data_IF_327268168356
#
_entry.id   IF_327268168356
#
_cell.length_a   1.000
_cell.length_b   1.000
_cell.length_c   1.000
_cell.angle_alpha   90.00
_cell.angle_beta   90.00
_cell.angle_gamma   90.00
#
_symmetry.space_group_name_H-M   'P 1'
#
loop_
_entity.id
_entity.type
_entity.pdbx_description
1 polymer ?
#
# COMPACT_ATOMS: atom_id res chain seq x y z
N UNK A 1 -20.75 -10.05 28.77
CA UNK A 1 -20.99 -11.51 28.41
C UNK A 1 -21.51 -10.95 26.75
N UNK A 2 -21.10 -11.22 25.39
CA UNK A 2 -20.40 -12.09 24.81
C UNK A 2 -20.47 -11.92 23.38
N UNK A 3 -19.27 -11.92 22.94
CA UNK A 3 -17.65 -12.09 23.39
C UNK A 3 -16.61 -11.30 22.35
N UNK A 4 -15.70 -10.85 22.72
CA UNK A 4 -14.63 -10.54 21.93
C UNK A 4 -13.50 -11.92 21.87
N UNK A 5 -13.06 -11.98 20.36
CA UNK A 5 -12.67 -13.61 20.24
C UNK A 5 -11.40 -13.11 19.50
N UNK A 6 -10.02 -13.39 20.22
CA UNK A 6 -9.09 -12.93 20.45
C UNK A 6 -8.53 -13.81 19.42
N UNK A 7 -7.88 -13.60 17.79
CA UNK A 7 -7.51 -14.09 17.24
C UNK A 7 -5.97 -14.07 17.10
N UNK A 8 -5.59 -15.85 17.33
CA UNK A 8 -5.02 -16.22 18.03
C UNK A 8 -3.56 -16.12 16.50
N UNK A 9 -2.34 -15.65 17.29
CA UNK A 9 -1.58 -14.85 15.90
C UNK A 9 -0.87 -16.92 15.63
N UNK A 10 -0.69 -16.91 14.40
CA UNK A 10 -0.44 -18.81 13.97
C UNK A 10 -0.92 -19.26 12.98
N UNK A 11 -2.39 -19.03 12.62
CA UNK A 11 -3.04 -19.97 11.61
C UNK A 11 -2.97 -19.05 10.11
N UNK A 12 -2.04 -19.92 9.89
CA UNK A 12 -1.41 -20.05 8.03
C UNK A 12 -2.75 -20.37 7.14
N UNK A 13 -3.12 -19.41 6.36
CA UNK A 13 -4.91 -19.19 6.32
C UNK A 13 -4.11 -19.81 4.77
N UNK A 14 -4.51 -21.22 4.32
CA UNK A 14 -4.34 -21.63 2.58
C UNK A 14 -4.80 -21.05 1.64
N UNK A 15 -4.24 -20.76 0.89
CA UNK A 15 -4.56 -19.84 -0.40
C UNK A 15 -5.98 -20.73 -0.98
N UNK A 16 -6.92 -19.58 -0.62
CA UNK A 16 -8.40 -20.34 -1.70
C UNK A 16 -8.44 -20.94 -2.53
N UNK A 17 -7.70 -22.25 -3.40
CA UNK A 17 -8.02 -22.30 -4.74
C UNK A 17 -8.83 -22.56 -5.33
N UNK A 18 -9.92 -21.37 -5.38
CA UNK A 18 -11.18 -20.65 -6.47
C UNK A 18 -10.46 -20.09 -7.87
N UNK A 19 -10.20 -21.51 -9.04
CA UNK A 19 -10.27 -20.78 -10.63
C UNK A 19 -11.03 -20.59 -10.69
N UNK A 20 -11.43 -19.13 -10.67
CA UNK A 20 -12.68 -18.60 -11.24
C UNK A 20 -12.27 -18.33 -13.02
N UNK A 21 -13.06 -18.92 -14.06
CA UNK A 21 -12.61 -18.99 -15.41
C UNK A 21 -11.62 -17.69 -15.74
N UNK A 22 -10.80 -17.92 -16.48
CA UNK A 22 -10.13 -16.65 -16.45
C UNK A 22 -10.90 -15.56 -17.98
N UNK A 23 -11.23 -14.62 -17.32
CA UNK A 23 -11.67 -13.92 -18.59
C UNK A 23 -11.05 -13.71 -19.42
N UNK A 24 -11.74 -13.71 -20.70
CA UNK A 24 -11.01 -13.53 -22.11
C UNK A 24 -10.46 -12.08 -22.43
N UNK A 25 -9.09 -12.03 -22.33
CA UNK A 25 -8.59 -11.12 -22.24
C UNK A 25 -9.26 -9.40 -23.09
N UNK A 26 -9.41 -8.59 -22.32
CA UNK A 26 -10.15 -7.68 -22.47
C UNK A 26 -9.09 -6.55 -23.19
N UNK A 27 -8.12 -6.43 -23.58
CA UNK A 27 -7.34 -6.12 -24.82
C UNK A 27 -7.60 -6.51 -25.90
N UNK A 28 -8.68 -6.03 -26.96
CA UNK A 28 -9.11 -5.93 -27.98
C UNK A 28 -7.68 -6.69 -28.96
N UNK A 29 -7.93 -7.50 -30.10
CA UNK A 29 -7.06 -7.50 -30.71
C UNK A 29 -6.76 -6.52 -32.21
N UNK A 30 -7.43 -5.49 -31.86
CA UNK A 30 -7.66 -4.54 -32.64
C UNK A 30 -6.46 -2.99 -32.17
N UNK A 31 -5.85 -2.99 -31.25
CA UNK A 31 -4.86 -2.37 -30.89
C UNK A 31 -3.57 -2.35 -31.45
N UNK A 32 -3.52 -1.20 -32.07
CA UNK A 32 -1.98 -1.32 -32.85
C UNK A 32 -0.66 -1.11 -32.01
N UNK A 33 -1.09 -0.50 -30.80
CA UNK A 33 -0.16 -0.47 -29.96
C UNK A 33 0.86 -1.30 -29.23
N UNK A 34 0.53 -2.38 -29.28
CA UNK A 34 0.77 -3.82 -28.89
C UNK A 34 1.65 -4.43 -29.95
N UNK A 35 3.15 -5.01 -29.36
CA UNK A 35 3.57 -5.99 -30.54
C UNK A 35 3.32 -7.38 -30.07
N UNK A 36 2.67 -8.16 -31.12
CA UNK A 36 1.99 -9.37 -31.20
C UNK A 36 2.72 -10.14 -31.59
N UNK A 37 4.07 -9.98 -32.13
CA UNK A 37 5.04 -10.99 -32.37
C UNK A 37 5.62 -11.18 -30.50
N UNK A 38 6.03 -10.95 -29.53
CA UNK A 38 6.07 -10.69 -28.09
C UNK A 38 5.71 -11.97 -27.76
N UNK A 39 6.17 -13.14 -27.22
CA UNK A 39 5.69 -14.14 -26.35
C UNK A 39 4.95 -13.80 -25.27
N UNK A 40 4.97 -12.36 -24.32
CA UNK A 40 3.63 -12.38 -23.70
C UNK A 40 2.69 -11.59 -23.91
N UNK A 41 2.17 -11.27 -25.40
CA UNK A 41 1.35 -11.08 -25.59
C UNK A 41 0.12 -11.17 -25.41
N UNK A 42 -0.21 -12.91 -25.02
CA UNK A 42 -1.13 -13.46 -24.62
C UNK A 42 -1.80 -13.53 -23.56
N UNK A 43 -0.50 -13.19 -22.54
CA UNK A 43 -0.83 -12.78 -21.27
C UNK A 43 -1.58 -11.14 -20.75
N UNK A 44 -1.25 -10.53 -21.71
CA UNK A 44 -2.01 -9.08 -21.44
C UNK A 44 -3.25 -8.87 -20.90
N UNK A 45 -3.57 -8.54 -19.52
CA UNK A 45 -4.85 -8.44 -19.50
C UNK A 45 -5.19 -7.00 -19.05
N UNK A 46 -6.54 -6.35 -19.20
CA UNK A 46 -7.04 -5.12 -18.66
C UNK A 46 -6.58 -4.84 -17.41
N UNK A 47 -6.76 -3.43 -17.18
CA UNK A 47 -6.73 -3.30 -15.31
C UNK A 47 -7.94 -3.56 -14.92
N UNK A 48 -9.04 -3.73 -15.34
CA UNK A 48 -10.20 -4.21 -14.92
C UNK A 48 -10.59 -6.04 -14.40
N UNK A 49 -9.68 -6.36 -15.33
CA UNK A 49 -9.45 -7.64 -15.44
C UNK A 49 -8.50 -8.39 -13.93
N UNK A 50 -7.63 -7.91 -14.57
CA UNK A 50 -6.22 -8.24 -13.16
C UNK A 50 -6.42 -7.55 -12.02
N UNK A 51 -7.23 -6.41 -11.66
CA UNK A 51 -8.38 -6.37 -10.12
C UNK A 51 -9.24 -7.04 -9.61
N UNK A 52 -9.44 -7.55 -10.51
CA UNK A 52 -11.20 -8.12 -10.40
C UNK A 52 -11.40 -8.72 -9.22
N UNK A 53 -11.80 -8.98 -8.30
CA UNK A 53 -12.39 -9.40 -7.16
C UNK A 53 -11.44 -9.22 -6.04
N UNK A 54 -10.29 -8.04 -5.98
CA UNK A 54 -9.59 -7.14 -5.18
C UNK A 54 -10.61 -6.74 -3.92
N UNK A 55 -10.23 -6.51 -2.66
CA UNK A 55 -10.89 -5.91 -1.89
C UNK A 55 -10.50 -4.45 -1.91
N UNK A 56 -11.68 -3.54 -1.69
CA UNK A 56 -11.66 -2.30 -1.62
C UNK A 56 -11.51 -1.98 -0.46
N UNK A 57 -11.33 -0.42 -0.43
CA UNK A 57 -11.48 0.79 0.58
C UNK A 57 -12.90 0.90 0.73
N UNK A 58 -12.95 1.91 2.01
CA UNK A 58 -14.70 2.55 2.11
C UNK A 58 -14.99 3.58 1.32
N UNK A 59 -13.43 4.14 0.12
CA UNK A 59 -14.22 5.06 -0.96
C UNK A 59 -13.92 4.37 -1.97
N UNK A 60 -14.56 2.99 -2.12
CA UNK A 60 -14.37 1.83 -3.04
C UNK A 60 -13.23 1.77 -4.42
N UNK A 61 -12.38 2.21 -3.70
CA UNK A 61 -10.89 1.77 -4.64
C UNK A 61 -10.02 0.84 -4.01
N UNK A 62 -9.30 -0.09 -4.48
CA UNK A 62 -8.38 -1.23 -4.71
C UNK A 62 -7.86 -0.89 -3.18
N UNK A 63 -8.04 -1.57 -1.77
CA UNK A 63 -6.89 -1.71 -0.46
C UNK A 63 -5.97 -2.88 -0.69
N UNK A 64 -5.11 -2.17 -1.16
CA UNK A 64 -3.71 -2.75 -1.81
C UNK A 64 -3.27 -3.53 -0.33
N UNK A 65 -3.19 -3.07 0.81
CA UNK A 65 -2.88 -3.65 1.95
C UNK A 65 -3.88 -5.08 2.35
N UNK A 66 -4.95 -5.24 2.15
CA UNK A 66 -5.59 -6.06 2.23
C UNK A 66 -6.08 -6.54 1.07
N UNK A 67 -5.35 -6.65 0.04
CA UNK A 67 -5.12 -7.70 -1.14
C UNK A 67 -3.89 -8.49 -0.76
N UNK A 68 -2.87 -7.62 -0.43
CA UNK A 68 -1.27 -8.30 0.28
C UNK A 68 -1.85 -9.74 1.36
N UNK A 69 -2.55 -8.94 2.62
CA UNK A 69 -2.41 -9.80 3.67
C UNK A 69 -3.86 -11.10 3.49
N UNK A 70 -4.41 -10.90 2.34
CA UNK A 70 -5.27 -12.40 2.22
C UNK A 70 -4.25 -12.86 1.08
N UNK A 71 -3.04 -12.66 1.11
CA UNK A 71 -2.16 -13.40 -0.45
C UNK A 71 -2.74 -13.09 -1.93
N UNK A 72 -3.72 -12.49 -1.90
CA UNK A 72 -4.30 -12.02 -3.54
C UNK A 72 -3.14 -12.10 -4.52
N UNK A 73 -1.89 -11.11 -4.23
CA UNK A 73 -0.85 -10.99 -4.99
C UNK A 73 0.73 -11.52 -3.86
N UNK A 74 1.21 -12.23 -4.61
CA UNK A 74 2.99 -12.33 -4.17
C UNK A 74 3.60 -11.34 -4.79
N UNK A 75 3.97 -10.50 -4.57
CA UNK A 75 5.37 -9.30 -4.98
C UNK A 75 6.98 -10.12 -5.00
N UNK A 76 7.68 -9.74 -5.64
CA UNK A 76 8.68 -10.66 -5.68
C UNK A 76 9.91 -9.57 -5.22
N UNK A 77 10.37 -9.81 -4.46
CA UNK A 77 11.82 -9.19 -3.41
C UNK A 77 12.31 -8.77 -4.35
N UNK A 78 13.21 -9.33 -5.38
CA UNK A 78 13.75 -9.12 -6.38
C UNK A 78 13.76 -10.12 -7.77
N UNK A 79 14.26 -9.37 -9.05
CA UNK A 79 14.04 -9.07 -10.14
C UNK A 79 14.61 -10.48 -10.72
N UNK A 80 15.70 -10.93 -10.36
CA UNK A 80 16.10 -12.13 -11.11
C UNK A 80 16.05 -13.62 -10.38
N UNK A 81 16.45 -12.88 -8.83
CA UNK A 81 17.02 -14.18 -7.98
C UNK A 81 15.98 -14.41 -6.86
N UNK A 82 15.76 -15.17 -5.99
CA UNK A 82 14.44 -16.25 -5.17
C UNK A 82 15.18 -15.35 -3.78
N UNK A 83 14.55 -13.98 -3.49
CA UNK A 83 15.26 -13.36 -2.14
C UNK A 83 13.48 -13.02 -1.28
N UNK A 84 14.02 -12.34 -0.10
CA UNK A 84 12.73 -12.52 0.93
C UNK A 84 12.65 -10.70 1.09
N UNK A 85 11.53 -10.53 1.24
CA UNK A 85 11.28 -9.14 1.44
C UNK A 85 11.53 -9.13 3.30
N UNK A 86 12.42 -7.78 3.92
CA UNK A 86 12.83 -7.91 5.09
C UNK A 86 11.64 -6.61 5.73
N UNK A 87 10.51 -7.12 6.58
CA UNK A 87 9.66 -6.76 6.84
C UNK A 87 9.96 -6.36 8.12
N UNK A 88 9.43 -4.74 8.68
CA UNK A 88 10.39 -4.27 10.36
C UNK A 88 8.42 -3.42 10.83
N UNK A 89 8.11 -4.41 11.80
CA UNK A 89 6.84 -3.81 12.33
C UNK A 89 7.04 -2.93 13.20
N UNK A 90 6.77 -1.63 12.96
CA UNK A 90 7.32 -0.57 14.03
C UNK A 90 6.27 0.77 13.04
N UNK A 91 5.64 1.50 14.09
CA UNK A 91 4.88 2.72 13.97
C UNK A 91 5.78 4.18 14.40
N UNK A 92 5.84 4.86 13.69
CA UNK A 92 6.11 6.26 14.08
C UNK A 92 4.98 7.02 14.30
N UNK A 93 4.74 7.61 15.36
CA UNK A 93 4.06 9.01 15.94
C UNK A 93 4.52 10.07 15.73
N UNK A 94 4.19 10.99 14.19
CA UNK A 94 4.51 12.51 14.23
C UNK A 94 3.53 12.95 14.70
N UNK A 95 4.13 13.87 15.94
CA UNK A 95 3.15 15.00 16.63
C UNK A 95 3.02 16.55 16.31
N UNK A 96 4.29 16.77 15.56
CA UNK A 96 4.05 18.28 15.04
C UNK A 96 2.99 18.20 14.44
N UNK A 97 1.39 18.15 14.10
CA UNK A 97 0.41 18.43 13.39
C UNK A 97 -0.41 19.41 13.73
N UNK A 98 -0.25 19.93 15.00
CA UNK A 98 -1.03 21.11 15.74
C UNK A 98 -2.33 20.82 15.76
N UNK A 99 -3.31 21.41 15.68
CA UNK A 99 -4.63 20.65 15.54
C UNK A 99 -5.19 19.15 15.09
N UNK A 100 -4.32 18.79 13.82
CA UNK A 100 -4.92 18.08 13.30
C UNK A 100 -4.27 16.69 14.21
N UNK A 101 -5.35 15.18 13.76
CA UNK A 101 -4.87 14.30 14.63
C UNK A 101 -3.05 14.07 14.02
N UNK A 102 -2.43 13.32 15.17
CA UNK A 102 -1.11 12.78 14.69
C UNK A 102 -1.34 11.90 13.46
N UNK A 103 -0.04 12.52 12.72
CA UNK A 103 0.43 11.42 12.13
C UNK A 103 1.39 10.14 12.21
N UNK A 104 0.49 8.89 11.79
CA UNK A 104 0.96 7.25 11.97
C UNK A 104 1.52 6.76 10.57
N UNK A 105 2.99 6.71 11.09
CA UNK A 105 3.97 6.01 9.93
C UNK A 105 4.11 4.76 10.32
N UNK A 106 3.27 3.33 9.75
CA UNK A 106 3.76 2.12 9.63
C UNK A 106 5.15 1.15 9.05
N UNK A 107 5.89 1.21 9.52
CA UNK A 107 6.98 0.53 8.61
C UNK A 107 6.50 -0.80 7.84
N UNK A 108 5.61 -1.67 8.62
CA UNK A 108 4.73 -2.86 8.26
C UNK A 108 4.46 -3.09 6.55
N UNK A 109 3.53 -2.05 6.38
CA UNK A 109 2.73 -2.04 5.22
C UNK A 109 3.76 -1.34 3.98
N UNK A 110 4.95 -0.31 4.51
CA UNK A 110 5.81 -0.42 3.36
C UNK A 110 6.99 -0.95 3.08
N UNK A 111 7.50 -1.84 4.30
CA UNK A 111 8.88 -2.97 4.06
C UNK A 111 8.20 -4.44 3.53
N UNK A 112 6.89 -4.29 3.52
CA UNK A 112 6.04 -5.66 2.97
C UNK A 112 5.94 -5.48 1.36
N UNK A 113 6.50 -4.01 1.32
CA UNK A 113 6.38 -3.94 -0.52
C UNK A 113 8.36 -3.12 -1.02
N UNK A 114 8.88 -2.71 -0.15
CA UNK A 114 9.68 -1.52 -0.26
C UNK A 114 11.21 -2.12 0.06
N UNK A 115 12.24 -2.09 0.08
CA UNK A 115 13.43 -2.32 0.61
C UNK A 115 13.85 -0.54 1.67
N UNK A 116 14.67 -1.05 2.75
CA UNK A 116 14.77 -0.17 3.77
C UNK A 116 15.72 1.25 2.89
N UNK A 117 16.60 0.73 1.48
CA UNK A 117 17.44 1.39 1.06
C UNK A 117 16.58 2.43 -0.27
N UNK A 118 15.05 2.24 0.03
CA UNK A 118 14.23 3.08 -0.85
C UNK A 118 13.98 4.20 0.04
N UNK A 119 14.01 4.29 1.49
CA UNK A 119 13.63 5.19 2.53
C UNK A 119 14.69 6.18 3.06
N UNK A 120 15.83 5.37 3.21
CA UNK A 120 16.79 5.68 3.64
C UNK A 120 18.54 5.80 3.40
N UNK A 121 18.75 6.64 3.37
CA UNK A 121 19.11 7.70 4.29
C UNK A 121 17.95 8.56 3.82
N UNK A 122 18.15 8.70 2.34
CA UNK A 122 16.77 9.89 1.31
C UNK A 122 15.46 8.88 1.29
N UNK A 123 14.42 9.81 0.93
CA UNK A 123 14.05 10.96 2.24
C UNK A 123 13.76 10.82 3.51
N UNK A 124 14.50 9.38 4.21
CA UNK A 124 14.51 10.01 5.77
C UNK A 124 15.94 9.27 6.35
N UNK A 125 16.32 10.12 7.05
CA UNK A 125 17.05 10.03 8.35
C UNK A 125 16.30 8.83 9.20
N UNK A 126 17.24 7.49 9.59
CA UNK A 126 17.25 6.47 10.55
C UNK A 126 16.17 6.69 11.93
N UNK A 127 16.21 8.35 12.39
CA UNK A 127 16.17 9.17 13.56
C UNK A 127 14.47 9.61 13.75
N UNK A 128 14.01 8.99 14.30
CA UNK A 128 12.59 9.78 14.72
C UNK A 128 13.04 10.89 15.16
N UNK A 129 11.96 11.68 14.66
CA UNK A 129 11.95 13.26 15.05
C UNK A 129 13.05 14.09 14.54
N UNK A 130 14.29 13.88 13.92
CA UNK A 130 15.04 14.74 13.04
C UNK A 130 14.75 14.94 11.70
N UNK A 131 13.61 14.42 11.29
CA UNK A 131 13.03 14.42 9.56
C UNK A 131 12.19 15.74 9.51
N UNK A 132 12.35 16.63 8.73
CA UNK A 132 11.63 17.76 9.01
C UNK A 132 10.43 17.81 8.17
N UNK A 133 9.30 16.83 8.27
CA UNK A 133 8.55 16.39 7.43
C UNK A 133 7.50 17.29 7.75
N UNK A 134 6.60 18.44 6.63
CA UNK A 134 5.80 19.54 7.07
C UNK A 134 4.97 19.14 5.53
N UNK A 135 3.75 19.79 5.02
CA UNK A 135 2.26 19.62 4.03
C UNK A 135 2.85 20.25 2.83
N UNK A 136 4.03 20.75 2.89
CA UNK A 136 4.56 22.09 1.90
C UNK A 136 5.54 21.00 1.20
N UNK A 137 6.49 20.33 1.77
CA UNK A 137 7.35 19.50 1.54
C UNK A 137 6.99 17.89 0.78
N UNK A 138 5.79 17.81 1.43
CA UNK A 138 4.97 16.80 0.72
C UNK A 138 4.39 16.96 -0.52
N UNK A 139 3.55 18.09 -0.66
CA UNK A 139 3.50 18.43 -1.90
C UNK A 139 4.34 18.84 -2.90
N UNK A 140 5.65 19.17 -2.82
CA UNK A 140 6.94 19.57 -3.52
C UNK A 140 7.14 17.68 -3.78
N UNK A 141 6.78 16.59 -3.34
CA UNK A 141 7.25 15.93 -3.55
C UNK A 141 8.48 14.93 -2.77
N UNK A 142 8.65 16.08 -1.79
CA UNK A 142 9.70 15.07 -0.67
C UNK A 142 9.05 13.83 0.39
N UNK A 143 9.96 13.65 1.28
CA UNK A 143 9.12 12.48 2.33
C UNK A 143 8.14 11.73 1.50
N UNK A 144 6.90 11.69 2.25
CA UNK A 144 6.12 10.52 1.76
C UNK A 144 5.32 10.84 0.72
N UNK A 145 5.26 12.92 -0.06
CA UNK A 145 5.34 12.81 -1.56
C UNK A 145 6.02 12.18 -2.70
N UNK A 146 7.09 11.40 -1.89
CA UNK A 146 8.23 10.96 -3.26
C UNK A 146 7.32 9.79 -3.59
N UNK A 147 5.92 9.41 -2.59
CA UNK A 147 4.99 8.28 -3.45
C UNK A 147 3.75 8.77 -3.18
N UNK A 148 3.17 9.23 -2.09
CA UNK A 148 1.94 9.40 -2.38
C UNK A 148 1.76 9.97 -3.29
N UNK A 149 0.78 9.89 -4.34
CA UNK A 149 -0.08 10.85 -4.92
C UNK A 149 0.79 10.43 -6.89
N UNK A 150 1.60 9.78 -6.47
CA UNK A 150 2.30 9.24 -7.68
C UNK A 150 2.52 7.52 -7.63
N UNK A 151 2.47 6.69 -7.20
CA UNK A 151 2.32 5.60 -7.06
C UNK A 151 1.39 4.86 -5.77
N UNK A 152 1.34 5.52 -4.64
CA UNK A 152 0.41 5.34 -3.79
C UNK A 152 -0.83 6.33 -3.59
N UNK A 153 -1.62 5.99 -2.38
CA UNK A 153 -3.15 6.76 -2.64
C UNK A 153 -2.48 8.28 -2.61
N UNK A 154 -3.50 9.39 -2.85
CA UNK A 154 -3.30 10.61 -2.48
C UNK A 154 -2.91 11.15 -1.39
N UNK A 155 -2.09 12.11 -1.05
CA UNK A 155 -1.75 13.04 -0.04
C UNK A 155 -2.98 14.13 0.33
N UNK A 156 -4.08 14.01 -0.09
CA UNK A 156 -5.73 15.26 -0.05
C UNK A 156 -6.32 13.51 1.07
N UNK A 157 -5.62 12.30 0.90
CA UNK A 157 -7.01 11.55 2.03
C UNK A 157 -6.55 11.57 3.41
N UNK A 158 -6.36 12.86 4.24
CA UNK A 158 -5.97 13.34 5.61
C UNK A 158 -6.12 12.23 6.84
N UNK A 159 -7.39 11.68 6.48
CA UNK A 159 -7.45 10.58 7.52
C UNK A 159 -6.35 9.22 7.54
N UNK A 160 -5.79 9.22 6.51
CA UNK A 160 -4.98 7.78 6.12
C UNK A 160 -3.68 7.96 7.02
N UNK A 161 -3.45 9.37 7.23
CA UNK A 161 -2.14 9.69 7.73
C UNK A 161 -2.36 10.19 9.25
N UNK A 162 -3.42 11.09 9.07
CA UNK A 162 -3.75 11.70 10.59
C UNK A 162 -4.66 10.78 10.79
N UNK A 163 -4.46 9.67 11.68
CA UNK A 163 -5.14 8.60 12.17
C UNK A 163 -5.34 8.20 13.82
N UNK A 164 -4.49 9.18 14.56
CA UNK A 164 -4.29 8.93 15.62
C UNK A 164 -4.58 10.55 16.58
N UNK A 165 -6.15 10.49 16.99
CA UNK A 165 -6.58 11.54 17.75
C UNK A 165 -5.60 12.21 19.05
N UNK A 166 -5.52 13.58 19.27
CA UNK A 166 -5.03 13.75 20.42
C UNK A 166 -6.34 14.93 21.41
N UNK A 167 -5.76 15.46 22.32
CA UNK A 167 -7.03 15.76 23.11
C UNK A 167 -7.17 17.52 22.31
N UNK A 168 -6.63 18.00 21.55
CA UNK A 168 -6.78 19.33 20.72
C UNK A 168 -6.84 18.83 19.34
N UNK A 169 -7.19 17.88 19.04
CA UNK A 169 -8.16 16.62 17.75
C UNK A 169 -9.36 17.58 17.61
N UNK A 170 -9.61 18.31 16.22
CA UNK A 170 -11.18 18.49 15.91
C UNK A 170 -11.95 16.67 15.91
N UNK A 171 -13.25 16.96 16.19
CA UNK A 171 -14.23 15.97 16.23
C UNK A 171 -14.12 15.45 14.85
N UNK A 172 -13.87 13.34 14.62
CA UNK A 172 -13.82 12.99 13.88
C UNK A 172 -14.55 12.84 12.72
N UNK A 173 -14.09 13.32 11.51
CA UNK A 173 -14.54 13.76 10.58
C UNK A 173 -14.53 12.26 8.96
N UNK A 174 -14.45 10.91 9.99
CA UNK A 174 -13.70 10.18 8.69
C UNK A 174 -14.26 8.80 9.57
#
# INVERSE_FOLDING_TARGET
>A
MDQFKVMVPGQTIAPKTGSAAKPKPLISAKSEVYDRSNPSYPLLQSPREALTGFPLDSLGRINWVAVLERGLIAPRAEKRTRGSMRVWDREILMKNTRDMPWVRFPHRQHTEWLACSNCHPDPFVEKAGTNQVNMEEIFRGNYCGKCHDRVAFSVFLCERCHSVTHPDSPTRWW
#
